data_IF_127446891666
#
_entry.id   IF_127446891666
#
_cell.length_a   1.000
_cell.length_b   1.000
_cell.length_c   1.000
_cell.angle_alpha   90.00
_cell.angle_beta   90.00
_cell.angle_gamma   90.00
#
_symmetry.space_group_name_H-M   'P 1'
#
loop_
_entity.id
_entity.type
_entity.pdbx_description
1 polymer ?
#
# COMPACT_ATOMS: atom_id res chain seq x y z
N UNK A 1 -5.91 -0.10 -2.73
CA UNK A 1 -5.74 -0.10 -3.74
C UNK A 1 -6.48 -0.92 -4.69
N UNK A 2 -7.88 -0.89 -4.04
CA UNK A 2 -9.12 -0.99 -4.76
C UNK A 2 -9.82 -0.82 -6.15
N UNK A 3 -9.46 0.79 -6.08
CA UNK A 3 -9.59 1.75 -6.90
C UNK A 3 -8.58 1.28 -8.52
N UNK A 4 -7.59 1.17 -7.90
CA UNK A 4 -6.82 1.04 -8.96
C UNK A 4 -7.03 -0.22 -9.69
N UNK A 5 -7.14 -1.57 -9.20
CA UNK A 5 -8.01 -3.06 -9.48
C UNK A 5 -9.38 -2.74 -10.54
N UNK A 6 -10.19 -2.11 -9.88
CA UNK A 6 -11.53 -1.51 -10.75
C UNK A 6 -10.93 -0.92 -12.19
N UNK A 7 -10.14 0.86 -12.06
CA UNK A 7 -9.37 0.96 -13.38
C UNK A 7 -9.09 -0.15 -13.73
N UNK A 8 -8.38 -1.13 -13.84
CA UNK A 8 -7.09 -2.21 -14.46
C UNK A 8 -8.50 -3.48 -15.37
N UNK A 9 -9.62 -3.56 -14.19
CA UNK A 9 -10.22 -4.41 -15.03
C UNK A 9 -11.14 -4.10 -16.26
N UNK A 10 -11.34 -2.45 -15.82
CA UNK A 10 -11.86 -1.64 -17.36
C UNK A 10 -11.19 -1.56 -18.09
N UNK A 11 -9.51 -1.28 -18.24
CA UNK A 11 -8.01 -1.03 -19.00
C UNK A 11 -7.91 -1.93 -20.41
N UNK A 12 -8.04 -1.99 -21.53
CA UNK A 12 -7.95 -2.97 -22.19
C UNK A 12 -6.32 -2.83 -22.47
N UNK A 13 -5.66 -2.24 -22.16
CA UNK A 13 -4.15 -1.65 -22.45
C UNK A 13 -3.57 -1.76 -20.42
N UNK A 14 -3.94 -2.80 -20.20
CA UNK A 14 -3.48 -2.58 -18.71
C UNK A 14 -1.86 -3.08 -18.61
N UNK A 15 -1.05 -3.09 -18.37
CA UNK A 15 0.11 -3.62 -18.08
C UNK A 15 0.13 -4.60 -16.86
N UNK A 16 0.14 -4.11 -15.85
CA UNK A 16 0.07 -4.79 -14.54
C UNK A 16 -0.60 -3.68 -13.73
N UNK A 17 -1.02 -3.78 -11.76
CA UNK A 17 -1.48 -3.28 -11.19
C UNK A 17 -0.18 -3.25 -10.00
N UNK A 18 0.34 -2.61 -9.30
CA UNK A 18 1.19 -2.66 -8.39
C UNK A 18 0.45 -3.09 -6.94
N UNK A 19 0.72 -4.14 -6.22
CA UNK A 19 0.41 -4.57 -4.95
C UNK A 19 1.44 -4.18 -3.62
N UNK A 20 0.90 -4.26 -2.82
CA UNK A 20 1.68 -4.16 -0.88
C UNK A 20 1.03 -5.70 -0.12
N UNK A 21 1.75 -6.28 0.08
CA UNK A 21 0.77 -7.34 0.86
C UNK A 21 1.28 -7.06 2.30
N UNK A 22 1.03 -6.83 3.18
CA UNK A 22 0.68 -6.71 4.40
C UNK A 22 -0.19 -6.80 5.28
N UNK A 23 -0.11 -7.43 6.19
CA UNK A 23 -1.59 -7.96 7.36
C UNK A 23 -2.33 -6.83 7.66
N UNK A 24 -1.72 -5.35 7.95
CA UNK A 24 -2.42 -4.81 7.77
C UNK A 24 -3.44 -3.91 6.91
N UNK A 25 -2.96 -4.35 5.44
CA UNK A 25 -3.77 -3.70 4.41
C UNK A 25 -4.63 -5.00 3.80
N UNK A 26 -4.79 -6.46 4.17
CA UNK A 26 -5.40 -7.21 4.44
C UNK A 26 -6.63 -7.35 5.38
N UNK A 27 -6.11 -6.97 6.70
CA UNK A 27 -7.21 -7.11 7.58
C UNK A 27 -8.15 -5.35 7.25
N UNK A 28 -7.67 -4.58 7.31
CA UNK A 28 -7.91 -2.96 7.09
C UNK A 28 -9.52 -3.04 5.77
N UNK A 29 -9.03 -4.01 5.20
CA UNK A 29 -10.71 -4.43 4.29
C UNK A 29 -11.29 -5.67 4.45
N UNK A 30 -11.11 -6.60 5.42
CA UNK A 30 -11.57 -7.38 5.70
C UNK A 30 -11.30 -8.63 4.77
N UNK A 31 -10.08 -8.48 4.34
CA UNK A 31 -9.37 -9.90 3.01
C UNK A 31 -10.32 -9.77 1.53
N UNK A 32 -10.90 -8.92 1.43
CA UNK A 32 -11.94 -8.81 0.64
C UNK A 32 -11.28 -8.64 -0.72
N UNK A 33 -9.27 -8.90 -1.11
CA UNK A 33 -8.54 -8.58 -2.54
C UNK A 33 -7.43 -9.31 -2.06
N UNK A 34 -7.21 -10.44 -2.48
CA UNK A 34 -6.17 -11.20 -2.41
C UNK A 34 -5.51 -11.01 -3.94
N UNK A 35 -3.68 -11.38 -3.65
CA UNK A 35 -2.77 -11.85 -4.70
C UNK A 35 -3.01 -13.28 -5.07
N UNK A 36 -3.48 -14.07 -6.10
CA UNK A 36 -3.32 -15.37 -6.08
C UNK A 36 -2.11 -15.56 -6.87
N UNK A 37 -1.43 -16.40 -6.73
CA UNK A 37 -0.15 -16.55 -7.81
C UNK A 37 0.41 -15.66 -8.76
N UNK A 38 0.60 -14.32 -8.08
CA UNK A 38 0.69 -13.00 -9.26
C UNK A 38 -0.41 -12.44 -9.20
N UNK A 39 -1.36 -13.15 -9.52
CA UNK A 39 -3.09 -12.39 -10.18
C UNK A 39 -3.94 -12.19 -9.02
N UNK A 40 -4.52 -10.74 -9.83
CA UNK A 40 -5.53 -10.46 -8.71
C UNK A 40 -7.01 -10.70 -9.50
N UNK A 41 -8.03 -11.24 -8.76
CA UNK A 41 -9.36 -11.32 -9.41
C UNK A 41 -10.15 -10.54 -8.90
N UNK A 42 -10.65 -10.21 -10.64
CA UNK A 42 -11.86 -9.10 -10.84
C UNK A 42 -12.83 -9.17 -9.37
N UNK A 43 -12.65 -8.41 -8.98
CA UNK A 43 -14.03 -8.10 -7.92
C UNK A 43 -15.34 -8.07 -8.48
N UNK A 44 -16.33 -9.37 -7.70
CA UNK A 44 -18.01 -9.31 -8.44
C UNK A 44 -19.07 -8.95 -7.07
N UNK A 45 -18.66 -8.23 -6.45
CA UNK A 45 -19.77 -7.21 -5.16
C UNK A 45 -19.98 -5.87 -5.40
N UNK A 46 -20.73 -4.90 -5.48
CA UNK A 46 -20.69 -3.58 -5.73
C UNK A 46 -19.76 -2.80 -5.17
N UNK A 47 -19.70 -1.54 -6.38
CA UNK A 47 -18.87 -0.75 -6.16
C UNK A 47 -17.58 -1.08 -5.73
N UNK A 48 -16.49 -0.25 -5.18
CA UNK A 48 -15.23 -1.11 -4.94
C UNK A 48 -15.21 -2.35 -4.87
N UNK A 49 -16.03 -3.35 -4.18
CA UNK A 49 -15.40 -4.52 -3.92
C UNK A 49 -14.65 -5.05 -2.41
N UNK A 50 -15.07 -4.15 -1.96
CA UNK A 50 -14.45 -3.61 -0.66
C UNK A 50 -15.34 -3.27 0.62
N UNK A 51 -15.05 -3.64 1.53
CA UNK A 51 -15.91 -3.12 3.07
C UNK A 51 -14.50 -2.80 3.71
N UNK A 52 -14.35 -1.54 4.45
CA UNK A 52 -13.35 -0.75 5.25
C UNK A 52 -13.57 -1.15 6.54
N UNK A 53 -12.90 -1.90 7.34
CA UNK A 53 -12.55 -1.96 9.12
C UNK A 53 -12.57 -1.09 9.23
N UNK A 54 -13.38 -0.21 9.67
CA UNK A 54 -13.38 1.29 9.94
C UNK A 54 -12.69 1.61 11.98
N UNK A 55 -13.17 0.39 12.47
CA UNK A 55 -13.10 0.60 14.23
C UNK A 55 -10.95 0.01 13.85
N UNK A 56 -10.87 -0.97 13.00
CA UNK A 56 -9.23 -0.98 13.06
C UNK A 56 -8.56 0.56 12.59
N UNK A 57 -9.19 0.88 11.51
CA UNK A 57 -8.33 2.47 11.30
C UNK A 57 -8.44 3.20 12.52
N UNK A 58 -9.54 3.18 13.28
CA UNK A 58 -9.04 4.28 14.39
C UNK A 58 -8.83 3.93 15.25
N UNK A 59 -8.50 2.69 15.31
CA UNK A 59 -7.53 1.81 16.45
C UNK A 59 -5.60 1.99 15.99
N UNK A 60 -5.60 2.66 14.76
CA UNK A 60 -4.41 2.54 14.75
C UNK A 60 -4.04 4.54 13.66
N UNK A 61 -4.08 5.21 15.22
CA UNK A 61 -3.83 6.84 14.86
C UNK A 61 -1.90 6.75 14.34
N UNK A 62 -1.89 7.81 13.11
CA UNK A 62 -0.93 8.31 13.12
C UNK A 62 -0.94 9.73 14.37
N UNK A 63 0.60 9.19 14.91
CA UNK A 63 1.15 9.94 16.21
C UNK A 63 2.42 11.04 15.72
N UNK A 64 3.26 10.24 14.84
CA UNK A 64 4.34 11.07 14.16
C UNK A 64 4.47 12.41 13.79
N UNK A 65 5.41 13.14 13.62
CA UNK A 65 5.38 14.75 13.09
C UNK A 65 6.06 14.25 11.36
N UNK A 66 6.50 13.14 10.93
CA UNK A 66 6.84 13.17 9.55
C UNK A 66 6.66 12.93 8.46
N UNK A 67 6.53 13.05 7.28
CA UNK A 67 5.29 13.09 6.02
C UNK A 67 5.05 11.90 6.07
N UNK A 68 4.27 10.94 5.04
CA UNK A 68 4.14 9.87 4.12
C UNK A 68 5.26 9.31 3.95
N UNK A 69 6.35 9.95 3.11
CA UNK A 69 7.17 9.86 2.41
C UNK A 69 8.19 11.06 2.84
N UNK A 70 9.63 10.87 3.22
CA UNK A 70 10.63 11.87 3.13
C UNK A 70 11.38 11.77 2.18
N UNK A 71 12.39 13.21 1.63
CA UNK A 71 13.48 13.18 0.67
C UNK A 71 14.92 13.24 1.55
N UNK A 72 15.67 12.14 1.64
CA UNK A 72 17.10 12.57 2.50
C UNK A 72 17.64 13.45 1.80
N UNK A 73 18.31 14.78 2.78
CA UNK A 73 18.40 15.74 2.56
C UNK A 73 19.87 15.59 2.89
N UNK A 74 20.68 14.70 3.02
CA UNK A 74 21.91 14.72 3.26
C UNK A 74 22.78 14.09 1.22
N UNK A 75 23.41 14.52 0.77
CA UNK A 75 23.64 13.85 -0.99
C UNK A 75 24.21 12.63 -0.45
N UNK A 76 24.28 11.94 -1.81
CA UNK A 76 24.55 10.81 -1.88
C UNK A 76 25.98 10.49 -1.27
N UNK A 77 26.74 9.79 -0.65
CA UNK A 77 27.51 9.20 -0.33
C UNK A 77 28.06 8.03 -1.08
N UNK A 78 29.40 8.21 -1.49
CA UNK A 78 30.24 7.68 -2.43
C UNK A 78 31.14 6.54 -1.88
N UNK A 79 31.21 6.72 -0.44
CA UNK A 79 32.36 6.14 0.43
C UNK A 79 31.66 5.36 1.26
N UNK A 80 30.40 5.32 2.18
CA UNK A 80 29.68 4.42 2.80
C UNK A 80 28.23 4.31 2.07
N UNK A 81 27.65 3.01 2.03
CA UNK A 81 26.42 2.92 1.44
C UNK A 81 24.97 4.36 1.78
N UNK A 82 24.46 4.20 1.09
CA UNK A 82 23.19 4.72 0.84
C UNK A 82 21.68 4.33 1.52
N UNK A 83 21.75 3.81 2.34
CA UNK A 83 20.43 3.11 2.93
C UNK A 83 19.60 3.44 2.44
N UNK A 84 18.76 3.38 2.08
CA UNK A 84 17.45 4.20 1.65
C UNK A 84 16.49 2.82 2.18
N UNK A 85 15.17 3.28 2.90
CA UNK A 85 14.19 2.48 3.54
C UNK A 85 13.03 2.48 2.75
N UNK A 86 12.62 3.21 1.70
CA UNK A 86 11.59 3.11 0.37
C UNK A 86 10.57 3.66 1.68
N UNK A 87 10.86 5.34 2.19
CA UNK A 87 9.52 4.84 2.84
C UNK A 87 9.80 6.82 4.12
N UNK A 88 9.14 7.03 4.78
CA UNK A 88 9.25 8.11 5.86
C UNK A 88 10.08 7.24 6.86
N UNK A 89 11.10 7.85 7.52
CA UNK A 89 12.16 7.12 8.31
C UNK A 89 11.21 6.70 9.26
N UNK A 90 11.88 5.04 9.51
CA UNK A 90 10.99 3.97 10.14
C UNK A 90 11.31 4.97 12.11
N UNK A 91 10.25 4.77 12.63
CA UNK A 91 9.72 5.43 14.30
C UNK A 91 11.12 4.38 15.02
N UNK A 92 12.32 5.59 15.38
CA UNK A 92 12.96 4.61 16.63
C UNK A 92 12.40 3.99 17.95
N UNK A 93 12.41 2.91 17.47
CA UNK A 93 11.83 1.72 18.35
C UNK A 93 12.63 1.85 19.74
#
# INVERSE_FOLDING_TARGET
WAANIQLAVSTPNLLMAETIETPFHSALICNALCVENGYITAPETPGLGIQVDEALARAHPYHGSGLHLEMQEDPCNYQSGNAFLGGAPPAQQ
#
